data_IF_887781691612
#
_entry.id   IF_887781691612
#
_cell.length_a   1.000
_cell.length_b   1.000
_cell.length_c   1.000
_cell.angle_alpha   90.00
_cell.angle_beta   90.00
_cell.angle_gamma   90.00
#
_symmetry.space_group_name_H-M   'P 1'
#
loop_
_entity.id
_entity.type
_entity.pdbx_description
1 polymer ?
#
# COMPACT_ATOMS: atom_id res chain seq x y z
N UNK A 1 -5.70 -5.78 -11.98
CA UNK A 1 -5.45 -5.54 -10.57
C UNK A 1 -7.01 -4.40 -10.18
N UNK A 2 -7.34 -3.48 -10.89
CA UNK A 2 -8.63 -2.71 -11.34
C UNK A 2 -9.81 -3.37 -10.59
N UNK A 3 -10.12 -4.12 -11.34
CA UNK A 3 -11.36 -4.84 -11.76
C UNK A 3 -11.34 -5.65 -10.27
N UNK A 4 -10.46 -6.22 -10.13
CA UNK A 4 -10.15 -7.05 -8.98
C UNK A 4 -10.49 -6.19 -7.15
N UNK A 5 -9.98 -4.94 -7.37
CA UNK A 5 -9.62 -4.72 -6.09
C UNK A 5 -11.66 -3.67 -6.10
N UNK A 6 -11.87 -3.11 -7.50
CA UNK A 6 -13.05 -2.80 -7.16
C UNK A 6 -14.55 -4.12 -7.11
N UNK A 7 -14.26 -4.97 -7.38
CA UNK A 7 -14.84 -6.20 -7.24
C UNK A 7 -15.05 -6.25 -5.55
N UNK A 8 -13.74 -6.31 -4.78
CA UNK A 8 -13.60 -6.25 -3.28
C UNK A 8 -14.49 -4.91 -2.59
N UNK A 9 -13.75 -3.64 -3.36
CA UNK A 9 -14.92 -2.76 -2.93
C UNK A 9 -16.30 -3.26 -2.50
N UNK A 10 -17.42 -3.66 -3.82
CA UNK A 10 -18.43 -4.26 -3.98
C UNK A 10 -18.34 -4.95 -3.04
N UNK A 11 -17.90 -6.14 -2.66
CA UNK A 11 -17.80 -6.99 -1.60
C UNK A 11 -18.48 -5.68 -0.13
N UNK A 12 -17.20 -5.34 0.07
CA UNK A 12 -16.98 -4.41 1.27
C UNK A 12 -18.33 -3.51 1.58
N UNK A 13 -18.60 -3.09 0.59
CA UNK A 13 -20.04 -2.10 0.19
C UNK A 13 -21.09 -3.32 0.67
N UNK A 14 -21.54 -4.14 0.47
CA UNK A 14 -21.99 -5.53 0.34
C UNK A 14 -22.45 -6.01 1.84
N UNK A 15 -21.38 -5.69 2.71
CA UNK A 15 -21.27 -5.81 4.09
C UNK A 15 -21.32 -4.59 5.66
N UNK A 16 -20.72 -3.59 4.35
CA UNK A 16 -21.21 -2.31 5.34
C UNK A 16 -19.79 -1.92 5.99
N UNK A 17 -18.58 -2.40 5.04
CA UNK A 17 -17.27 -2.19 5.96
C UNK A 17 -16.50 -1.21 4.80
N UNK A 18 -17.56 -0.26 4.16
CA UNK A 18 -17.06 -0.02 2.92
C UNK A 18 -18.54 1.45 2.94
N UNK A 19 -18.06 3.01 3.31
CA UNK A 19 -19.03 4.01 3.15
C UNK A 19 -19.63 3.38 1.27
N UNK A 20 -20.74 3.72 1.65
CA UNK A 20 -21.38 3.08 0.19
C UNK A 20 -21.03 4.25 -0.91
N UNK A 21 -20.80 5.79 -0.96
CA UNK A 21 -19.99 6.52 -1.58
C UNK A 21 -18.88 6.47 -2.09
N UNK A 22 -18.25 5.44 -1.77
CA UNK A 22 -16.77 5.48 -2.17
C UNK A 22 -16.22 5.14 -3.11
N UNK A 23 -16.42 5.69 -4.38
CA UNK A 23 -15.39 5.70 -5.69
C UNK A 23 -15.03 4.38 -6.37
N UNK A 24 -15.13 3.98 -7.06
CA UNK A 24 -14.39 2.37 -7.90
C UNK A 24 -13.08 3.64 -8.19
N UNK A 25 -11.63 2.24 -7.97
CA UNK A 25 -10.55 2.54 -8.37
C UNK A 25 -10.97 2.85 -9.78
N UNK A 26 -9.92 3.71 -10.17
CA UNK A 26 -9.55 3.92 -11.06
C UNK A 26 -7.86 4.36 -11.71
N UNK A 27 -7.04 3.34 -12.18
CA UNK A 27 -5.51 2.99 -11.76
C UNK A 27 -5.26 3.88 -13.11
N UNK A 28 -4.67 4.87 -13.08
CA UNK A 28 -3.82 5.47 -14.58
C UNK A 28 -2.36 5.74 -14.83
N UNK A 29 -1.69 5.42 -13.75
CA UNK A 29 -0.64 5.49 -13.45
C UNK A 29 0.09 4.29 -12.82
N UNK A 30 1.05 3.79 -13.16
CA UNK A 30 2.36 2.73 -12.31
C UNK A 30 3.66 2.82 -12.62
N UNK A 31 4.18 2.79 -11.30
CA UNK A 31 5.51 2.98 -10.89
C UNK A 31 6.28 1.66 -10.58
N UNK A 32 7.42 1.60 -10.94
CA UNK A 32 7.98 0.61 -9.03
C UNK A 32 7.62 0.65 -7.93
N UNK A 33 7.05 -0.08 -7.25
CA UNK A 33 6.57 0.34 -6.20
C UNK A 33 7.48 -1.36 -5.15
N UNK A 34 8.33 -1.01 -4.04
CA UNK A 34 8.69 -2.33 -3.29
C UNK A 34 8.10 -2.70 -2.85
N UNK A 35 6.89 -1.89 -2.02
CA UNK A 35 5.77 -2.43 -0.79
C UNK A 35 5.88 -3.24 0.36
N UNK A 36 7.31 -2.88 0.44
CA UNK A 36 8.35 -3.38 2.02
C UNK A 36 9.30 -2.87 2.38
N UNK A 37 9.25 -1.69 2.37
CA UNK A 37 10.50 0.15 2.54
C UNK A 37 10.41 -0.92 4.13
N UNK A 38 11.75 -1.26 4.74
CA UNK A 38 11.57 -1.71 5.78
C UNK A 38 13.26 -1.50 6.39
N UNK A 39 13.69 -1.14 8.03
CA UNK A 39 15.09 -1.45 7.99
C UNK A 39 15.58 -2.67 8.29
N UNK A 40 14.75 -4.07 7.95
CA UNK A 40 15.20 -4.70 8.06
C UNK A 40 16.23 -5.34 6.26
N UNK A 41 15.45 -4.26 5.04
CA UNK A 41 15.55 -4.40 3.80
C UNK A 41 16.47 -3.57 3.25
N UNK A 42 16.72 -3.19 4.26
CA UNK A 42 18.44 -2.28 4.44
C UNK A 42 19.71 -2.42 4.49
N UNK A 43 20.54 -2.56 3.89
CA UNK A 43 21.63 -2.90 4.08
C UNK A 43 22.59 -1.43 3.98
N UNK A 44 23.73 -1.20 4.87
CA UNK A 44 24.88 -0.27 5.06
C UNK A 44 25.58 -0.70 4.75
N UNK A 45 26.71 -0.57 3.81
CA UNK A 45 27.88 -0.71 3.07
C UNK A 45 29.11 -0.03 3.91
N UNK A 46 29.91 -0.33 3.66
CA UNK A 46 31.44 -0.34 4.64
C UNK A 46 31.99 1.53 3.61
N UNK A 47 31.15 2.15 2.62
CA UNK A 47 31.36 3.18 2.20
C UNK A 47 30.17 4.44 2.05
N UNK A 48 29.54 3.94 3.19
CA UNK A 48 28.06 4.64 3.72
C UNK A 48 27.11 4.61 2.97
N UNK A 49 26.83 3.55 1.77
CA UNK A 49 26.11 3.31 0.84
C UNK A 49 25.40 2.56 1.53
N UNK A 50 23.45 3.22 1.48
CA UNK A 50 22.45 2.21 1.87
C UNK A 50 22.09 1.62 0.65
N UNK A 51 21.63 0.10 0.52
CA UNK A 51 21.23 -0.79 -0.49
C UNK A 51 20.08 -1.08 -0.03
N UNK A 52 18.98 -1.10 -1.27
CA UNK A 52 17.22 -2.15 -0.59
C UNK A 52 17.42 -3.42 -1.44
N UNK A 53 17.31 -4.01 -0.80
CA UNK A 53 17.07 -5.31 -1.10
C UNK A 53 15.57 -5.79 -0.96
N UNK A 54 15.53 -7.37 -0.69
CA UNK A 54 14.34 -7.90 -0.91
C UNK A 54 12.80 -7.74 -1.86
N UNK A 55 13.25 -7.40 -3.21
CA UNK A 55 11.60 -7.25 -3.50
C UNK A 55 10.99 -7.95 -4.37
N UNK A 56 10.98 -9.07 -3.44
CA UNK A 56 9.83 -10.12 -3.72
C UNK A 56 8.43 -9.38 -3.54
N UNK A 57 7.79 -8.31 -3.18
CA UNK A 57 6.67 -8.08 -3.11
C UNK A 57 6.64 -7.14 -4.15
N UNK A 58 7.84 -6.44 -4.62
CA UNK A 58 7.98 -5.28 -5.57
C UNK A 58 6.75 -5.51 -7.13
N UNK A 59 6.66 -4.64 -7.92
CA UNK A 59 5.61 -4.58 -8.62
C UNK A 59 5.43 -3.22 -9.31
N UNK A 60 5.04 -3.10 -10.92
CA UNK A 60 4.04 -2.19 -11.06
C UNK A 60 3.02 -1.51 -10.57
N UNK A 61 2.96 -0.51 -9.73
CA UNK A 61 1.24 -0.45 -9.02
C UNK A 61 1.47 0.77 -8.95
N UNK A 62 0.09 1.51 -8.38
CA UNK A 62 -0.29 2.85 -8.48
C UNK A 62 0.67 3.36 -7.72
N UNK A 63 1.06 4.65 -7.73
CA UNK A 63 1.85 5.49 -6.70
C UNK A 63 1.57 5.34 -5.28
N UNK A 64 0.21 5.09 -4.79
CA UNK A 64 0.41 5.54 -3.53
C UNK A 64 0.21 4.09 -2.99
N UNK A 65 0.92 2.89 -3.55
CA UNK A 65 0.74 1.63 -2.83
C UNK A 65 1.90 1.59 -1.91
N UNK A 66 3.30 2.37 -2.50
CA UNK A 66 4.55 3.03 -1.21
C UNK A 66 4.14 3.45 -0.23
N UNK A 67 3.39 4.24 -0.04
CA UNK A 67 3.04 5.01 1.07
C UNK A 67 1.92 4.16 2.21
N UNK A 68 0.44 3.68 1.41
CA UNK A 68 0.01 2.93 2.08
C UNK A 68 0.23 1.29 2.63
N UNK A 69 1.73 0.95 1.91
CA UNK A 69 2.36 -0.62 2.42
C UNK A 69 3.11 0.19 3.59
N UNK A 70 4.00 1.44 3.80
CA UNK A 70 4.13 2.00 4.98
C UNK A 70 2.80 2.14 6.05
N UNK A 71 2.28 2.78 5.73
CA UNK A 71 0.99 3.13 6.94
C UNK A 71 0.43 2.19 7.39
N UNK A 72 0.16 0.94 7.10
CA UNK A 72 0.01 -0.11 7.44
C UNK A 72 1.11 -0.92 7.82
N UNK A 73 2.16 -0.85 7.82
CA UNK A 73 3.15 -1.75 8.43
C UNK A 73 3.38 -1.93 9.74
N UNK A 74 2.84 -2.47 11.33
CA UNK A 74 2.48 -2.85 12.07
C UNK A 74 3.99 -2.51 13.24
N UNK A 75 5.04 -2.65 12.32
CA UNK A 75 6.54 -2.61 13.11
C UNK A 75 7.70 -1.27 12.20
N UNK A 76 8.26 -0.73 13.01
CA UNK A 76 9.00 0.20 12.89
C UNK A 76 8.38 1.67 12.63
N UNK A 77 7.60 2.03 13.24
CA UNK A 77 6.70 3.23 13.26
C UNK A 77 7.74 4.18 12.78
N UNK A 78 8.66 4.54 13.84
CA UNK A 78 9.20 5.75 13.66
C UNK A 78 10.36 6.13 12.37
N UNK A 79 10.70 4.94 11.83
CA UNK A 79 10.88 4.91 11.11
C UNK A 79 9.85 4.96 9.57
N UNK A 80 9.18 4.03 9.73
CA UNK A 80 7.47 4.49 8.65
C UNK A 80 7.72 5.63 8.53
N UNK A 81 7.36 6.65 9.36
CA UNK A 81 6.68 7.83 9.68
C UNK A 81 8.06 8.74 8.91
N UNK A 82 9.12 8.65 9.36
CA UNK A 82 10.36 9.40 8.69
C UNK A 82 10.59 9.03 7.22
N UNK A 83 10.35 7.74 6.43
CA UNK A 83 10.34 7.67 5.24
C UNK A 83 8.99 8.26 4.32
N UNK A 84 7.73 8.21 5.36
CA UNK A 84 6.59 8.77 5.20
C UNK A 84 6.57 10.31 4.76
N UNK A 85 7.48 11.11 5.62
CA UNK A 85 7.98 11.91 5.42
C UNK A 85 8.59 12.82 4.00
N UNK A 86 9.34 11.48 3.35
CA UNK A 86 10.32 12.06 2.18
C UNK A 86 9.79 11.66 1.33
N UNK A 87 9.00 10.52 1.01
CA UNK A 87 8.01 9.72 -0.06
C UNK A 87 7.02 11.20 -0.22
N UNK A 88 6.70 11.00 -1.84
CA UNK A 88 4.86 11.83 -1.85
C UNK A 88 4.20 10.37 -1.35
N UNK A 89 2.98 11.32 -0.53
CA UNK A 89 1.83 10.82 0.50
C UNK A 89 0.78 11.23 -0.43
N UNK A 90 -0.73 10.24 -1.17
CA UNK A 90 -1.95 10.21 -1.37
C UNK A 90 -2.93 9.66 -0.75
N UNK A 91 -3.18 10.76 0.56
CA UNK A 91 -4.00 10.48 1.69
C UNK A 91 -5.45 10.29 1.33
N UNK A 92 -6.03 10.57 0.05
CA UNK A 92 -7.03 10.12 -0.31
C UNK A 92 -7.79 8.65 -1.04
N UNK A 93 -6.42 8.30 -1.65
CA UNK A 93 -6.16 7.29 -2.42
C UNK A 93 -5.49 6.17 -1.43
N UNK A 94 -4.91 6.28 -0.46
CA UNK A 94 -4.87 5.96 0.79
C UNK A 94 -6.02 5.18 2.24
N UNK A 95 -6.64 6.78 1.88
CA UNK A 95 -8.14 6.01 2.52
C UNK A 95 -8.66 5.25 1.69
N UNK A 96 -8.75 5.38 0.28
CA UNK A 96 -9.86 4.62 -0.62
C UNK A 96 -8.98 3.08 -0.49
N UNK A 97 -7.75 2.99 -0.81
CA UNK A 97 -7.36 1.52 0.01
C UNK A 97 -8.22 0.88 0.75
N UNK A 98 -8.15 1.50 1.94
CA UNK A 98 -8.39 1.26 3.49
C UNK A 98 -9.90 0.88 3.68
N UNK A 99 -10.29 1.04 2.22
CA UNK A 99 -12.10 0.77 1.91
C UNK A 99 -12.44 -0.83 2.17
N UNK A 100 -11.14 -1.16 1.14
CA UNK A 100 -11.28 -3.03 0.72
C UNK A 100 -9.96 -3.25 1.43
N UNK A 101 -9.99 -2.77 3.06
CA UNK A 101 -8.91 -3.80 3.85
C UNK A 101 -10.15 -5.32 4.40
N UNK A 102 -11.31 -5.04 4.56
CA UNK A 102 -11.99 -6.16 4.89
C UNK A 102 -12.09 -7.02 3.99
N UNK A 103 -12.22 -6.82 2.83
CA UNK A 103 -12.33 -7.56 1.46
C UNK A 103 -10.95 -8.17 1.16
N UNK A 104 -9.91 -7.45 1.66
CA UNK A 104 -8.47 -8.27 1.75
C UNK A 104 -7.64 -9.25 2.12
N UNK A 105 -8.60 -8.99 3.14
CA UNK A 105 -8.17 -9.92 4.79
C UNK A 105 -9.03 -10.83 5.11
N UNK A 106 -10.48 -10.43 5.21
CA UNK A 106 -11.58 -11.42 5.99
C UNK A 106 -12.00 -11.91 4.97
N UNK A 107 -12.72 -11.00 3.92
CA UNK A 107 -13.83 -11.56 2.50
C UNK A 107 -12.22 -12.29 1.28
N UNK A 108 -11.01 -12.48 1.75
CA UNK A 108 -10.41 -12.43 0.73
C UNK A 108 -10.88 -13.87 -0.32
N UNK A 109 -11.38 -14.82 0.18
CA UNK A 109 -11.88 -15.69 -1.20
C UNK A 109 -13.68 -15.50 -1.48
N UNK A 110 -14.11 -14.49 -1.05
CA UNK A 110 -15.24 -14.24 -1.50
C UNK A 110 -15.11 -13.10 -3.25
#
# INVERSE_FOLDING_TARGET
MEAWFNHKLDICKSVHQAPQDTPPFHFTKFVLTHNDISPRNLILDQHEQVWLIDWAYSGAYPPVFESAALSIQPFFTDFNEAVLFLISRYPEEEKQLDSIAYGSTTAALA
#
